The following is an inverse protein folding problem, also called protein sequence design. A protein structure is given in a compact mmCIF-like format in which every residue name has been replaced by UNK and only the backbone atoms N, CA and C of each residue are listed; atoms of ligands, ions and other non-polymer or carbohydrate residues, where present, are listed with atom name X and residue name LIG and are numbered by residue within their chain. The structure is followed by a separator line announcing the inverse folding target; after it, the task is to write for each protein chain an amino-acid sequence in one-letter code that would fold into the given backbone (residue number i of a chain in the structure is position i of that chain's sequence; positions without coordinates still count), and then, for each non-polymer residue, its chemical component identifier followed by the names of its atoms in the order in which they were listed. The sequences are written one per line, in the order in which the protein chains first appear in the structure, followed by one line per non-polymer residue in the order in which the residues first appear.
data_IF_192169013775
#
_entry.id   IF_192169013775
#
_cell.length_a   1.000
_cell.length_b   1.000
_cell.length_c   1.000
_cell.angle_alpha   90.00
_cell.angle_beta   90.00
_cell.angle_gamma   90.00
#
_symmetry.space_group_name_H-M   'P 1'
#
loop_
_entity.id
_entity.type
_entity.pdbx_description
1 polymer ?
#
# COMPACT_ATOMS: atom_id res chain seq x y z
N UNK A 1 -4.66 25.39 -23.58
CA UNK A 1 -4.92 25.52 -22.23
C UNK A 1 -3.48 25.53 -21.67
N UNK A 2 -3.54 25.55 -20.52
CA UNK A 2 -2.43 25.33 -19.61
C UNK A 2 -2.59 23.92 -19.14
N UNK A 3 -1.68 23.10 -18.48
CA UNK A 3 -1.37 22.24 -18.15
C UNK A 3 -2.95 21.92 -16.94
N UNK A 4 -3.70 20.83 -17.38
CA UNK A 4 -4.78 20.74 -16.42
C UNK A 4 -4.77 20.26 -15.26
N UNK A 5 -5.07 20.45 -14.27
CA UNK A 5 -4.56 20.41 -12.31
C UNK A 5 -6.10 19.04 -12.35
N UNK A 6 -5.64 17.76 -11.79
CA UNK A 6 -6.93 17.06 -11.36
C UNK A 6 -6.92 17.04 -10.02
N UNK A 7 -7.75 16.95 -9.26
CA UNK A 7 -8.39 16.89 -7.67
C UNK A 7 -9.45 16.10 -7.36
N UNK A 8 -9.33 15.30 -6.18
CA UNK A 8 -10.21 14.56 -5.92
C UNK A 8 -10.99 15.29 -4.36
N UNK A 9 -12.17 15.64 -4.08
CA UNK A 9 -12.39 16.15 -2.84
C UNK A 9 -12.69 14.90 -1.79
N UNK A 10 -12.66 13.91 -0.66
CA UNK A 10 -13.24 13.45 0.35
C UNK A 10 -13.69 13.76 1.66
N UNK A 11 -15.34 14.25 1.59
CA UNK A 11 -15.57 14.82 2.57
C UNK A 11 -15.99 14.06 3.93
N UNK A 12 -15.79 13.90 4.73
CA UNK A 12 -15.72 13.01 6.41
C UNK A 12 -16.42 14.00 7.23
N UNK A 13 -17.81 13.56 7.54
CA UNK A 13 -17.72 14.48 8.46
C UNK A 13 -17.91 13.82 10.36
N UNK A 14 -17.64 15.08 11.00
CA UNK A 14 -17.26 14.37 12.54
C UNK A 14 -18.11 14.45 13.42
N UNK A 15 -18.77 13.38 14.36
CA UNK A 15 -19.19 13.52 15.06
C UNK A 15 -18.95 13.86 16.66
N UNK A 16 -19.73 15.32 16.61
CA UNK A 16 -18.75 16.04 17.87
C UNK A 16 -20.07 16.24 18.99
N UNK A 17 -20.28 15.72 20.12
CA UNK A 17 -21.00 15.65 21.39
C UNK A 17 -20.42 15.44 22.77
N UNK A 18 -20.53 16.33 23.20
CA UNK A 18 -19.84 16.10 24.70
C UNK A 18 -18.60 16.16 24.46
N UNK A 19 -18.49 14.87 25.48
CA UNK A 19 -16.81 14.45 25.41
C UNK A 19 -16.71 13.55 24.19
N UNK A 20 -17.67 13.12 23.17
CA UNK A 20 -17.61 11.76 21.95
C UNK A 20 -17.17 13.06 20.59
N UNK A 21 -15.82 13.19 20.59
CA UNK A 21 -15.55 13.43 19.30
C UNK A 21 -14.49 12.66 18.83
N UNK A 22 -15.17 11.90 17.41
CA UNK A 22 -15.10 10.89 16.41
C UNK A 22 -15.23 11.41 15.18
N UNK A 23 -14.41 10.27 14.03
CA UNK A 23 -15.25 10.96 12.55
C UNK A 23 -16.64 9.56 12.64
N UNK A 24 -17.74 10.51 11.71
CA UNK A 24 -18.49 9.40 11.42
C UNK A 24 -18.68 8.20 11.45
N UNK A 25 -19.36 7.08 11.26
CA UNK A 25 -19.00 5.30 10.82
C UNK A 25 -19.22 5.62 9.68
N UNK A 26 -19.65 6.25 8.84
CA UNK A 26 -19.84 6.25 7.86
C UNK A 26 -19.47 7.14 6.05
N UNK A 27 -18.53 6.87 5.53
CA UNK A 27 -18.66 7.68 4.22
C UNK A 27 -18.76 7.36 3.22
N UNK A 28 -18.55 7.95 2.21
CA UNK A 28 -18.90 7.94 0.89
C UNK A 28 -17.26 7.71 0.35
N UNK A 29 -16.59 6.65 -0.22
CA UNK A 29 -15.41 6.72 -0.15
C UNK A 29 -14.46 7.45 -1.63
N UNK A 30 -15.66 7.49 -2.83
CA UNK A 30 -14.91 8.34 -3.75
C UNK A 30 -16.22 8.62 -4.35
N UNK A 31 -16.32 10.00 -5.30
CA UNK A 31 -17.33 10.71 -6.07
C UNK A 31 -16.94 10.90 -7.30
N UNK A 32 -15.44 11.08 -7.48
CA UNK A 32 -14.89 11.47 -8.64
C UNK A 32 -14.19 13.03 -8.88
N UNK A 33 -13.24 12.95 -10.05
CA UNK A 33 -12.44 13.62 -10.17
C UNK A 33 -12.94 15.21 -10.56
N UNK A 34 -12.51 16.62 -10.33
CA UNK A 34 -12.33 17.79 -11.10
C UNK A 34 -11.47 18.06 -11.48
N UNK A 35 -11.22 18.23 -13.00
CA UNK A 35 -10.49 18.89 -13.50
C UNK A 35 -10.22 20.62 -13.78
N UNK A 36 -9.53 21.35 -13.79
CA UNK A 36 -9.20 22.43 -14.19
C UNK A 36 -8.41 22.89 -14.86
N UNK A 37 -8.30 23.72 -15.79
CA UNK A 37 -7.48 24.08 -16.71
C UNK A 37 -7.45 25.75 -17.16
N UNK A 38 -6.64 26.51 -17.51
CA UNK A 38 -6.66 27.88 -18.01
C UNK A 38 -7.21 28.12 -19.90
N UNK A 39 -7.79 28.69 -20.17
CA UNK A 39 -7.92 28.72 -21.79
C UNK A 39 -6.43 29.70 -21.60
N UNK A 40 -6.10 29.47 -23.36
CA UNK A 40 -4.62 30.28 -23.36
C UNK A 40 -4.97 30.73 -24.85
N UNK A 41 -4.69 32.07 -24.80
CA UNK A 41 -4.83 32.84 -26.19
C UNK A 41 -4.50 31.47 -27.34
N UNK A 42 -4.98 31.95 -28.56
CA UNK A 42 -4.40 31.37 -29.67
C UNK A 42 -2.93 32.09 -30.32
N UNK A 43 -2.23 30.65 -30.50
CA UNK A 43 -0.44 30.78 -31.29
C UNK A 43 0.09 31.27 -30.25
N UNK A 44 -0.07 31.30 -28.65
CA UNK A 44 0.97 31.58 -27.18
C UNK A 44 1.57 29.76 -27.30
N UNK A 45 3.00 29.46 -27.41
CA UNK A 45 3.46 28.79 -26.76
C UNK A 45 3.21 28.69 -24.99
N UNK A 46 3.32 27.69 -24.72
CA UNK A 46 3.46 27.57 -23.22
C UNK A 46 4.49 26.93 -22.87
N UNK A 47 5.11 27.64 -21.99
CA UNK A 47 6.15 27.39 -21.55
C UNK A 47 6.53 25.92 -20.68
N UNK A 48 7.36 24.94 -20.86
CA UNK A 48 7.46 23.27 -20.73
C UNK A 48 7.67 23.34 -19.17
N UNK A 49 6.76 22.96 -18.41
CA UNK A 49 7.12 22.75 -16.93
C UNK A 49 7.97 21.48 -16.74
N UNK A 50 9.05 22.00 -16.09
CA UNK A 50 10.37 20.73 -16.13
C UNK A 50 9.83 19.99 -14.92
N UNK A 51 9.65 19.06 -15.30
CA UNK A 51 8.80 17.67 -13.94
C UNK A 51 10.15 17.30 -13.47
N UNK A 52 10.77 17.89 -12.22
CA UNK A 52 12.06 17.24 -11.81
C UNK A 52 11.78 15.36 -11.53
N UNK A 53 11.73 14.68 -12.51
CA UNK A 53 11.46 13.39 -12.06
C UNK A 53 12.99 12.83 -11.83
N UNK A 54 13.37 13.02 -10.55
CA UNK A 54 14.23 12.56 -10.30
C UNK A 54 14.18 11.78 -9.52
N UNK A 55 14.41 10.20 -9.87
CA UNK A 55 14.81 8.97 -8.71
C UNK A 55 15.61 9.71 -7.94
N UNK A 56 15.05 9.67 -6.50
CA UNK A 56 16.55 10.23 -5.49
C UNK A 56 17.04 9.00 -5.70
N UNK A 57 18.30 9.61 -5.93
CA UNK A 57 19.36 8.83 -5.99
C UNK A 57 20.16 8.67 -4.21
N UNK A 58 19.55 7.50 -3.39
CA UNK A 58 19.88 6.99 -2.37
C UNK A 58 21.29 7.14 -1.44
N UNK A 59 21.61 7.73 -0.72
CA UNK A 59 23.16 7.21 -0.70
C UNK A 59 22.66 5.74 0.16
N UNK A 60 23.86 4.92 0.28
CA UNK A 60 24.34 3.44 0.75
C UNK A 60 23.67 3.75 1.97
N UNK A 61 24.15 5.08 2.72
CA UNK A 61 23.76 5.06 4.07
C UNK A 61 22.50 5.51 4.90
N UNK A 62 21.99 5.88 3.52
CA UNK A 62 20.12 6.14 3.87
C UNK A 62 19.27 4.46 3.12
N UNK A 63 20.00 3.66 2.20
CA UNK A 63 19.34 2.38 2.25
C UNK A 63 19.67 1.50 3.26
N UNK A 64 20.60 1.48 3.58
CA UNK A 64 21.35 0.89 4.93
C UNK A 64 20.09 1.16 6.08
N UNK A 65 19.75 2.07 6.42
CA UNK A 65 19.31 2.70 7.51
C UNK A 65 17.40 2.04 7.44
N UNK A 66 17.39 1.66 6.31
CA UNK A 66 16.13 0.90 6.28
C UNK A 66 16.27 -0.12 5.56
N UNK A 67 17.30 -0.96 5.49
CA UNK A 67 17.68 -2.06 5.45
C UNK A 67 17.00 -3.16 5.95
N UNK A 68 16.58 -4.27 6.01
CA UNK A 68 16.83 -5.54 6.91
C UNK A 68 18.13 -5.87 7.96
N UNK A 69 18.95 -5.15 7.41
CA UNK A 69 20.23 -5.42 8.36
C UNK A 69 19.77 -4.45 9.86
N UNK A 70 19.51 -3.27 9.47
CA UNK A 70 19.04 -2.29 10.67
C UNK A 70 18.03 -2.31 11.20
N UNK A 71 16.87 -2.88 10.62
CA UNK A 71 15.70 -2.89 11.06
C UNK A 71 15.17 -3.85 12.27
N UNK A 72 16.43 -4.56 13.19
CA UNK A 72 16.77 -5.32 14.21
C UNK A 72 15.62 -6.96 13.65
N UNK A 73 15.83 -7.06 12.32
CA UNK A 73 14.77 -8.44 12.30
C UNK A 73 15.09 -9.54 13.03
N UNK A 74 14.28 -10.25 13.82
CA UNK A 74 14.71 -11.10 14.39
C UNK A 74 14.83 -12.71 13.81
N UNK A 75 16.32 -13.27 13.03
CA UNK A 75 16.33 -14.30 12.42
C UNK A 75 15.68 -15.33 13.40
N UNK A 76 14.81 -16.55 12.94
CA UNK A 76 14.56 -17.80 13.34
C UNK A 76 15.71 -18.62 13.37
N UNK A 77 16.01 -19.11 14.65
CA UNK A 77 16.70 -20.16 15.00
C UNK A 77 16.87 -21.34 13.96
N UNK A 78 17.93 -22.11 13.57
CA UNK A 78 18.19 -23.44 12.98
C UNK A 78 17.03 -23.96 13.12
N UNK A 79 16.66 -24.15 14.99
CA UNK A 79 15.90 -25.67 15.87
C UNK A 79 14.84 -25.32 15.39
N UNK A 80 14.33 -23.55 15.57
CA UNK A 80 12.81 -23.19 15.10
C UNK A 80 12.70 -23.59 13.55
N UNK A 81 13.28 -23.13 12.31
CA UNK A 81 13.27 -23.68 11.45
C UNK A 81 13.29 -25.13 11.09
N UNK A 82 13.77 -25.44 11.66
CA UNK A 82 13.83 -27.64 11.26
C UNK A 82 12.36 -28.21 11.60
N UNK A 83 12.25 -27.43 12.89
CA UNK A 83 10.86 -27.57 13.50
C UNK A 83 9.80 -27.27 12.82
N UNK A 84 9.72 -26.49 12.05
CA UNK A 84 8.95 -25.38 11.21
C UNK A 84 8.53 -26.50 10.25
N UNK A 85 9.84 -26.78 8.99
CA UNK A 85 10.03 -27.56 8.08
C UNK A 85 9.08 -28.98 8.40
N UNK A 86 9.56 -29.80 9.64
CA UNK A 86 8.76 -31.24 9.98
C UNK A 86 7.51 -31.04 10.18
N UNK A 87 6.92 -29.80 10.91
CA UNK A 87 5.55 -29.65 11.06
C UNK A 87 4.65 -29.51 9.55
N UNK A 88 5.69 -28.75 8.82
CA UNK A 88 4.72 -28.65 7.51
C UNK A 88 5.06 -29.68 6.71
N UNK A 89 5.59 -30.46 6.71
CA UNK A 89 5.44 -32.14 6.02
C UNK A 89 4.70 -33.13 6.78
N UNK A 90 4.49 -33.01 7.86
CA UNK A 90 3.38 -33.68 8.82
C UNK A 90 2.46 -33.74 8.67
N UNK A 91 2.05 -31.87 8.24
CA UNK A 91 0.88 -31.64 8.23
C UNK A 91 0.55 -31.90 6.63
N UNK A 92 1.28 -31.10 6.05
CA UNK A 92 0.79 -31.88 4.17
C UNK A 92 0.60 -33.90 4.18
N UNK A 93 1.10 -34.83 4.88
CA UNK A 93 0.86 -36.03 4.86
C UNK A 93 -0.30 -36.08 5.70
N UNK A 94 -1.02 -35.58 6.36
CA UNK A 94 -1.88 -36.24 6.71
C UNK A 94 -3.11 -35.26 5.86
N UNK A 95 -3.15 -34.15 5.58
CA UNK A 95 -3.86 -33.38 4.26
C UNK A 95 -3.88 -34.60 3.57
N UNK A 96 -2.85 -35.22 2.74
CA UNK A 96 -2.97 -36.30 1.61
C UNK A 96 -3.68 -37.57 2.29
N UNK A 97 -3.33 -37.99 3.61
CA UNK A 97 -4.50 -39.38 4.24
C UNK A 97 -5.65 -39.04 3.89
N UNK A 98 -6.40 -37.55 4.41
CA UNK A 98 -7.77 -37.38 4.52
C UNK A 98 -7.97 -37.82 3.13
N UNK A 99 -8.14 -37.31 2.17
CA UNK A 99 -8.26 -37.56 0.80
C UNK A 99 -8.28 -38.91 0.01
N UNK A 100 -7.53 -40.09 0.48
CA UNK A 100 -7.87 -41.51 0.31
C UNK A 100 -9.36 -42.11 0.98
N UNK A 101 -9.62 -41.65 2.16
CA UNK A 101 -10.07 -42.10 3.10
C UNK A 101 -12.22 -41.60 2.05
N UNK A 102 -12.02 -40.63 1.56
CA UNK A 102 -13.71 -40.72 1.08
C UNK A 102 -13.31 -40.90 -0.60
N UNK A 103 -12.62 -41.55 -1.11
CA UNK A 103 -12.67 -42.19 -2.59
C UNK A 103 -13.18 -44.04 -2.07
N UNK A 104 -13.31 -44.48 -0.85
CA UNK A 104 -13.88 -46.19 -0.61
C UNK A 104 -15.29 -46.10 -0.28
N UNK A 105 -16.22 -45.28 -0.53
CA UNK A 105 -17.56 -45.52 -1.10
C UNK A 105 -18.31 -45.49 -2.07
#
# INVERSE_FOLDING_TARGET
FTNPESQEVLIRPWHVEGLAVRPEHRMIGHTGFVMTARIVAPGVEIPAVKRHHTKPEYSTEDVEAWTPGATGQRHASDKKIRKTIRQAQSRAEKSLGDNTTDDAQ
#
